data_IF_613528646217
#
_entry.id   IF_613528646217
#
_cell.length_a   1.000
_cell.length_b   1.000
_cell.length_c   1.000
_cell.angle_alpha   90.00
_cell.angle_beta   90.00
_cell.angle_gamma   90.00
#
_symmetry.space_group_name_H-M   'P 1'
#
loop_
_entity.id
_entity.type
_entity.pdbx_description
1 polymer ?
#
# COMPACT_ATOMS: atom_id res chain seq x y z
N UNK A 1 11.16 16.77 -6.20
CA UNK A 1 12.12 17.29 -6.64
C UNK A 1 12.87 18.34 -7.21
N UNK A 2 13.01 19.29 -6.96
CA UNK A 2 13.41 20.67 -7.96
C UNK A 2 12.13 21.03 -8.91
N UNK A 3 10.86 20.31 -8.44
CA UNK A 3 9.80 21.13 -8.94
C UNK A 3 8.97 19.90 -10.02
N UNK A 4 9.69 18.82 -9.73
CA UNK A 4 9.03 18.06 -10.27
C UNK A 4 8.84 16.67 -9.88
N UNK A 5 7.43 15.93 -10.39
CA UNK A 5 6.82 14.87 -9.36
C UNK A 5 8.43 13.55 -9.69
N UNK A 6 8.04 12.85 -8.05
CA UNK A 6 9.09 11.55 -8.51
C UNK A 6 8.57 10.53 -8.33
N UNK A 7 9.42 9.35 -9.28
CA UNK A 7 9.04 8.10 -9.75
C UNK A 7 10.14 7.28 -9.54
N UNK A 8 10.06 6.10 -8.34
CA UNK A 8 10.87 4.77 -8.58
C UNK A 8 10.58 4.12 -9.49
N UNK A 9 11.71 4.03 -10.41
CA UNK A 9 11.32 3.73 -11.83
C UNK A 9 12.95 3.21 -12.64
N UNK A 10 12.82 2.45 -13.17
CA UNK A 10 13.73 1.98 -14.09
C UNK A 10 14.20 2.87 -15.52
N UNK A 11 14.89 3.72 -15.67
CA UNK A 11 14.93 4.22 -17.13
C UNK A 11 15.90 3.95 -18.23
N UNK A 12 16.47 2.80 -18.05
CA UNK A 12 17.29 2.26 -18.87
C UNK A 12 16.54 0.43 -19.19
N UNK A 13 15.71 0.17 -19.72
CA UNK A 13 15.27 -1.36 -20.16
C UNK A 13 16.19 -2.19 -20.44
N UNK A 14 17.08 -1.94 -21.81
CA UNK A 14 17.47 -2.85 -22.40
C UNK A 14 18.94 -3.58 -20.78
N UNK A 15 19.48 -2.44 -19.81
CA UNK A 15 20.18 -2.98 -19.14
C UNK A 15 19.42 -3.81 -17.96
N UNK A 16 18.23 -3.47 -17.64
CA UNK A 16 17.57 -4.23 -16.79
C UNK A 16 16.93 -5.59 -17.60
N UNK A 17 16.70 -5.58 -18.40
CA UNK A 17 16.76 -7.07 -19.48
C UNK A 17 17.59 -7.95 -19.14
N UNK A 18 18.92 -7.17 -19.84
CA UNK A 18 20.08 -8.30 -19.82
C UNK A 18 20.54 -8.85 -18.53
N UNK A 19 20.22 -7.60 -17.53
CA UNK A 19 20.41 -8.09 -15.87
C UNK A 19 19.58 -9.20 -15.38
N UNK A 20 18.01 -9.18 -15.82
CA UNK A 20 16.94 -10.22 -15.66
C UNK A 20 17.81 -11.39 -16.69
N UNK A 21 18.08 -11.49 -17.59
CA UNK A 21 18.60 -12.67 -18.80
C UNK A 21 19.87 -12.97 -17.92
N UNK A 22 20.87 -12.11 -16.96
CA UNK A 22 21.86 -12.65 -16.63
C UNK A 22 21.27 -13.73 -15.01
N UNK A 23 20.63 -13.11 -14.04
CA UNK A 23 19.68 -13.75 -13.41
C UNK A 23 19.24 -15.15 -13.71
N UNK A 24 18.37 -15.60 -14.62
CA UNK A 24 18.23 -17.14 -14.89
C UNK A 24 17.21 -16.55 -15.15
N UNK A 25 16.28 -15.36 -15.48
CA UNK A 25 14.61 -14.59 -15.65
C UNK A 25 14.54 -15.22 -17.27
N UNK A 26 14.39 -16.00 -17.46
CA UNK A 26 13.69 -16.33 -19.09
C UNK A 26 12.55 -16.52 -19.64
N UNK A 27 11.59 -16.12 -18.44
CA UNK A 27 10.23 -16.62 -18.82
C UNK A 27 9.34 -15.41 -19.42
N UNK A 28 10.02 -14.10 -19.59
CA UNK A 28 8.68 -13.25 -19.84
C UNK A 28 9.21 -13.04 -21.21
N UNK A 29 7.62 -12.49 -21.70
CA UNK A 29 7.71 -12.19 -23.17
C UNK A 29 8.23 -10.54 -22.81
N UNK A 30 9.33 -10.44 -23.01
CA UNK A 30 9.73 -8.77 -22.90
C UNK A 30 9.20 -8.31 -24.01
N UNK A 31 8.47 -6.94 -23.59
CA UNK A 31 7.71 -6.12 -24.87
C UNK A 31 8.98 -5.67 -25.60
N UNK A 32 9.03 -5.52 -26.98
CA UNK A 32 9.34 -4.56 -27.18
C UNK A 32 10.18 -3.34 -26.81
N UNK A 33 11.57 -3.11 -26.82
CA UNK A 33 11.84 -2.22 -26.08
C UNK A 33 11.49 -0.81 -27.02
N UNK A 34 10.71 -0.41 -26.11
CA UNK A 34 10.64 1.52 -26.35
C UNK A 34 11.11 1.97 -25.04
N UNK A 35 12.24 3.11 -25.89
CA UNK A 35 12.81 4.17 -24.80
C UNK A 35 11.70 4.85 -24.26
N UNK A 36 11.68 5.60 -22.92
CA UNK A 36 11.31 6.70 -23.00
C UNK A 36 11.27 8.00 -23.70
N UNK A 37 9.94 8.37 -23.72
CA UNK A 37 10.09 9.55 -24.49
C UNK A 37 10.55 10.38 -23.43
N UNK A 38 11.25 11.83 -24.50
CA UNK A 38 12.14 12.53 -23.68
C UNK A 38 11.13 13.86 -22.98
N UNK A 39 9.80 13.73 -23.09
CA UNK A 39 8.85 14.54 -22.99
C UNK A 39 8.69 13.83 -21.25
N UNK A 40 8.43 12.42 -21.04
CA UNK A 40 8.34 11.62 -19.81
C UNK A 40 9.88 12.20 -19.40
N UNK A 41 10.84 12.14 -19.63
CA UNK A 41 12.26 11.97 -18.97
C UNK A 41 12.40 13.58 -18.13
N UNK A 42 11.70 14.70 -19.38
CA UNK A 42 11.65 15.80 -18.80
C UNK A 42 10.79 15.90 -17.51
N UNK A 43 9.87 15.45 -17.85
CA UNK A 43 8.29 15.66 -16.81
C UNK A 43 8.59 14.99 -15.14
N UNK A 44 9.19 13.86 -15.28
CA UNK A 44 9.39 12.96 -13.64
C UNK A 44 10.83 14.11 -13.47
N UNK A 45 11.33 13.15 -11.93
CA UNK A 45 12.45 13.30 -11.63
C UNK A 45 12.36 11.47 -11.19
N UNK A 46 13.50 10.49 -11.75
CA UNK A 46 13.21 9.41 -11.75
C UNK A 46 14.31 9.47 -11.03
N UNK A 47 14.09 8.45 -9.81
CA UNK A 47 15.13 7.56 -9.04
C UNK A 47 15.04 6.55 -9.56
N UNK A 48 16.15 5.68 -8.97
CA UNK A 48 15.93 3.82 -9.37
C UNK A 48 16.29 2.92 -8.29
N UNK A 49 14.96 1.86 -8.17
CA UNK A 49 15.02 1.27 -7.19
C UNK A 49 16.54 0.39 -6.82
N UNK A 50 16.79 -0.41 -5.65
CA UNK A 50 17.98 -1.04 -5.92
C UNK A 50 17.38 -2.45 -4.79
N UNK A 51 18.09 -3.74 -5.00
CA UNK A 51 18.03 -4.82 -4.15
C UNK A 51 18.44 -4.89 -2.73
N UNK A 52 18.53 -4.75 -1.35
CA UNK A 52 19.13 -4.66 -0.30
C UNK A 52 20.32 -5.29 -0.86
N UNK A 53 20.98 -6.27 -1.51
CA UNK A 53 21.86 -7.44 -1.72
C UNK A 53 22.74 -6.37 -2.93
N UNK A 54 22.15 -5.47 -3.42
CA UNK A 54 23.28 -4.97 -4.08
C UNK A 54 23.80 -3.74 -3.44
N UNK A 55 23.76 -2.99 -2.17
CA UNK A 55 24.51 -2.22 -1.33
C UNK A 55 25.72 -3.50 -1.03
N UNK A 56 25.46 -4.90 -0.59
CA UNK A 56 26.69 -5.69 -0.25
C UNK A 56 27.76 -6.15 -1.37
N UNK A 57 27.32 -6.45 -2.56
CA UNK A 57 27.49 -6.64 -3.49
C UNK A 57 29.29 -5.81 -3.67
N UNK A 58 30.72 -6.29 -3.63
CA UNK A 58 31.99 -5.38 -4.37
C UNK A 58 31.90 -5.72 -5.59
N UNK A 59 31.70 -5.01 -6.47
CA UNK A 59 32.32 -5.07 -8.44
C UNK A 59 31.02 -5.29 -9.05
N UNK A 60 29.46 -5.59 -8.38
CA UNK A 60 28.09 -5.09 -9.10
C UNK A 60 28.30 -3.63 -9.70
N UNK A 61 27.79 -3.49 -10.79
CA UNK A 61 27.93 -2.23 -11.44
C UNK A 61 27.03 -1.11 -10.52
N UNK A 62 27.45 -0.12 -9.57
CA UNK A 62 26.70 0.26 -8.39
C UNK A 62 26.28 1.42 -8.48
N UNK A 63 27.06 1.58 -9.44
CA UNK A 63 26.79 3.39 -9.48
C UNK A 63 27.01 4.15 -11.22
N UNK A 64 25.74 4.22 -11.67
CA UNK A 64 25.98 4.94 -12.61
C UNK A 64 25.63 6.81 -12.26
N UNK A 65 27.03 7.02 -11.80
CA UNK A 65 26.93 8.62 -11.47
C UNK A 65 26.36 9.90 -11.96
N UNK A 66 25.38 9.08 -13.04
CA UNK A 66 24.18 10.13 -13.48
C UNK A 66 23.04 9.63 -13.10
N UNK A 67 22.79 8.46 -12.37
CA UNK A 67 21.42 8.14 -11.80
C UNK A 67 21.58 8.41 -10.60
N UNK A 68 20.15 8.43 -9.77
CA UNK A 68 19.56 8.62 -8.64
C UNK A 68 19.37 7.51 -7.75
N UNK A 69 20.38 6.40 -7.25
CA UNK A 69 20.06 5.62 -6.63
C UNK A 69 19.72 5.75 -4.95
N UNK A 70 18.93 4.46 -4.47
CA UNK A 70 19.53 4.30 -2.88
C UNK A 70 18.01 4.26 -2.64
N UNK A 71 17.14 3.81 -3.16
CA UNK A 71 15.72 3.63 -2.90
C UNK A 71 15.65 1.78 -3.19
N UNK A 72 15.37 0.74 -1.69
CA UNK A 72 15.18 0.20 -2.01
C UNK A 72 13.54 -0.05 -2.19
N UNK A 73 13.21 -1.51 -3.49
CA UNK A 73 11.52 -1.92 -2.70
C UNK A 73 11.42 -2.76 -2.00
N UNK A 74 11.86 -3.40 -1.31
CA UNK A 74 11.52 -3.64 0.34
C UNK A 74 13.12 -4.17 0.74
N UNK A 75 13.14 -4.37 2.07
CA UNK A 75 14.18 -4.75 3.17
C UNK A 75 14.37 -5.89 3.79
N UNK A 76 15.21 -6.69 3.53
CA UNK A 76 15.52 -7.96 3.69
C UNK A 76 16.38 -8.47 5.61
N UNK A 77 16.78 -7.50 5.80
CA UNK A 77 17.97 -7.15 6.45
C UNK A 77 17.29 -6.54 7.91
N UNK A 78 17.31 -6.71 9.02
CA UNK A 78 17.21 -6.59 10.02
C UNK A 78 18.37 -6.35 11.23
N UNK A 79 18.58 -5.12 11.77
CA UNK A 79 17.64 -4.17 11.80
C UNK A 79 16.97 -3.48 10.82
N UNK A 80 16.56 -2.74 10.27
CA UNK A 80 16.39 -1.96 8.63
C UNK A 80 16.96 -0.79 8.90
N UNK A 81 17.85 -1.20 7.77
CA UNK A 81 18.82 0.19 7.75
C UNK A 81 18.25 1.24 7.61
N UNK A 82 18.79 2.69 7.36
CA UNK A 82 18.44 4.11 7.04
C UNK A 82 19.31 3.89 5.81
N UNK A 83 18.74 4.23 4.60
CA UNK A 83 19.77 4.31 3.33
C UNK A 83 19.61 5.83 3.17
N UNK A 84 20.93 6.34 2.40
CA UNK A 84 20.92 7.83 2.42
C UNK A 84 20.56 7.76 0.69
N UNK A 85 19.82 8.82 0.27
CA UNK A 85 19.31 9.45 -0.91
C UNK A 85 19.30 10.57 -0.94
N UNK A 86 19.15 10.78 -2.23
CA UNK A 86 18.87 12.71 -2.94
C UNK A 86 17.74 12.96 -2.20
N UNK A 87 16.55 12.55 -1.53
CA UNK A 87 15.47 12.95 -0.76
C UNK A 87 15.52 12.83 0.42
N UNK A 88 16.96 12.71 1.16
CA UNK A 88 17.07 12.52 2.64
C UNK A 88 17.11 10.97 3.07
N UNK A 89 17.03 11.15 3.77
CA UNK A 89 16.77 9.28 4.66
C UNK A 89 15.87 8.81 4.08
N UNK A 90 16.11 7.52 4.23
CA UNK A 90 14.71 6.37 3.56
C UNK A 90 14.90 5.58 4.08
N UNK A 91 13.54 4.73 4.24
CA UNK A 91 13.09 3.18 5.17
C UNK A 91 11.98 2.32 4.64
N UNK A 92 11.94 1.34 4.43
CA UNK A 92 10.83 0.53 4.11
C UNK A 92 10.11 -0.19 5.11
N UNK A 93 8.37 0.33 4.73
CA UNK A 93 7.86 -0.84 5.63
C UNK A 93 7.03 -1.67 5.09
N UNK A 94 7.29 -3.03 5.40
CA UNK A 94 6.73 -3.62 4.77
C UNK A 94 6.02 -5.05 5.48
N UNK A 95 4.71 -5.92 5.37
CA UNK A 95 4.09 -6.72 6.35
C UNK A 95 4.86 -8.02 6.56
N UNK A 96 5.73 -8.45 5.20
CA UNK A 96 6.23 -9.39 5.47
C UNK A 96 7.76 -9.30 4.66
N UNK A 97 8.61 -10.01 4.45
CA UNK A 97 10.04 -9.98 3.95
C UNK A 97 10.24 -11.56 3.54
N UNK A 98 11.47 -11.61 2.59
CA UNK A 98 11.99 -12.24 2.01
C UNK A 98 13.30 -12.47 1.78
N UNK A 99 14.24 -13.01 3.29
CA UNK A 99 15.48 -12.86 3.52
C UNK A 99 16.08 -14.33 2.56
N UNK A 100 15.20 -15.09 2.36
CA UNK A 100 15.34 -16.35 1.93
C UNK A 100 14.88 -16.41 0.27
N UNK A 101 14.74 -15.20 -0.18
CA UNK A 101 13.92 -15.47 -1.79
C UNK A 101 13.98 -16.94 -1.96
N UNK A 102 12.70 -17.20 -3.45
CA UNK A 102 11.60 -16.65 -3.07
C UNK A 102 10.55 -17.05 -1.85
N UNK A 103 9.01 -16.53 -1.79
CA UNK A 103 8.43 -16.57 -0.55
C UNK A 103 7.97 -18.05 -0.56
N UNK A 104 7.46 -18.38 -1.71
CA UNK A 104 7.13 -19.56 -2.01
C UNK A 104 8.21 -20.95 -1.57
N UNK A 105 9.24 -20.79 -1.49
CA UNK A 105 10.10 -21.48 -1.01
C UNK A 105 9.06 -21.62 1.07
N UNK A 106 9.33 -20.80 1.56
CA UNK A 106 8.70 -21.18 2.80
C UNK A 106 7.84 -22.14 3.18
N UNK A 107 6.95 -22.32 1.59
CA UNK A 107 5.73 -23.27 1.97
C UNK A 107 6.50 -25.18 1.52
N UNK A 108 6.74 -24.58 0.33
CA UNK A 108 7.95 -25.69 -0.30
C UNK A 108 9.11 -26.36 -0.31
N UNK A 109 9.80 -25.50 0.70
CA UNK A 109 11.05 -26.04 1.08
C UNK A 109 11.69 -25.83 2.42
N UNK A 110 10.64 -24.91 3.41
CA UNK A 110 10.87 -24.79 4.61
C UNK A 110 11.66 -23.76 4.60
N UNK A 111 11.92 -22.78 3.70
CA UNK A 111 12.75 -21.71 3.96
C UNK A 111 12.25 -20.28 4.86
N UNK A 112 13.55 -19.92 5.55
CA UNK A 112 12.97 -18.90 6.53
C UNK A 112 13.08 -17.42 6.26
N UNK A 113 11.86 -17.29 5.55
CA UNK A 113 11.33 -15.98 4.97
C UNK A 113 10.63 -15.58 6.24
N UNK A 114 10.64 -14.00 6.36
CA UNK A 114 9.68 -13.35 7.74
C UNK A 114 8.35 -13.42 7.31
N UNK A 115 7.31 -14.45 7.46
CA UNK A 115 5.80 -14.10 7.56
C UNK A 115 5.74 -12.89 8.24
N UNK A 116 3.93 -12.44 8.16
CA UNK A 116 3.61 -10.85 9.19
C UNK A 116 4.20 -11.47 10.58
N UNK A 117 3.76 -12.76 10.78
CA UNK A 117 3.96 -12.98 12.86
C UNK A 117 5.67 -12.25 13.14
N UNK A 118 6.15 -12.71 11.99
CA UNK A 118 7.56 -12.63 12.30
C UNK A 118 7.52 -11.63 13.41
N UNK A 119 8.68 -11.74 14.47
CA UNK A 119 9.30 -10.86 15.54
C UNK A 119 10.50 -10.53 15.74
N UNK A 120 11.32 -9.64 14.78
CA UNK A 120 12.65 -9.46 14.77
C UNK A 120 13.87 -9.80 15.51
N UNK A 121 13.31 -9.07 16.94
CA UNK A 121 13.92 -9.27 18.43
C UNK A 121 14.03 -10.73 19.09
N UNK A 122 13.36 -11.46 18.59
CA UNK A 122 12.84 -12.52 19.48
C UNK A 122 13.30 -13.95 17.87
N UNK A 123 13.66 -13.33 16.99
CA UNK A 123 14.08 -14.14 16.03
C UNK A 123 13.01 -15.28 15.45
N UNK A 124 11.62 -15.36 15.96
CA UNK A 124 10.74 -16.12 16.15
C UNK A 124 8.98 -15.72 15.72
N UNK A 125 8.25 -16.30 14.87
CA UNK A 125 6.71 -15.80 14.46
C UNK A 125 5.96 -15.86 16.13
N UNK A 126 5.77 -14.85 16.26
CA UNK A 126 4.63 -14.61 17.27
C UNK A 126 3.26 -15.08 17.18
N UNK A 127 2.58 -16.02 18.54
CA UNK A 127 1.16 -16.49 18.18
C UNK A 127 0.34 -15.33 18.13
N UNK A 128 -0.52 -15.65 17.11
CA UNK A 128 -1.76 -14.89 16.58
C UNK A 128 -0.73 -13.53 15.69
N UNK A 129 0.23 -13.17 15.70
CA UNK A 129 1.05 -12.20 15.21
C UNK A 129 0.76 -11.73 13.30
N UNK A 130 0.08 -13.10 12.74
CA UNK A 130 -0.66 -12.69 11.56
C UNK A 130 -1.60 -11.58 11.59
N UNK A 131 -2.34 -11.75 12.36
CA UNK A 131 -3.53 -10.94 12.77
C UNK A 131 -3.05 -9.61 13.39
N UNK A 132 -1.98 -9.44 14.06
CA UNK A 132 -1.95 -8.63 14.67
C UNK A 132 -0.54 -7.82 14.13
N UNK A 133 -0.74 -8.04 12.95
CA UNK A 133 0.50 -7.13 11.83
C UNK A 133 1.90 -7.12 12.98
N UNK A 134 2.56 -8.00 13.30
CA UNK A 134 3.89 -8.35 14.75
C UNK A 134 4.78 -7.73 13.44
N UNK A 135 5.22 -8.19 12.54
CA UNK A 135 6.55 -7.72 11.53
C UNK A 135 6.53 -6.16 11.23
N UNK A 136 5.13 -5.73 10.66
CA UNK A 136 4.82 -4.74 10.18
C UNK A 136 5.01 -3.35 11.59
N UNK A 137 4.43 -4.13 12.73
CA UNK A 137 4.93 -2.72 14.09
C UNK A 137 6.64 -3.04 14.21
N UNK A 138 7.19 -4.00 14.09
CA UNK A 138 8.33 -3.70 14.46
C UNK A 138 8.97 -3.24 13.05
N UNK A 139 8.49 -3.01 12.08
CA UNK A 139 9.36 -2.19 10.92
C UNK A 139 8.63 -0.58 11.11
N UNK A 140 7.81 -0.22 11.92
CA UNK A 140 7.33 0.85 12.17
C UNK A 140 7.41 1.68 13.56
N UNK A 141 8.17 0.70 14.55
CA UNK A 141 8.58 0.84 15.18
C UNK A 141 10.19 1.51 15.09
N UNK A 142 10.86 0.98 14.50
CA UNK A 142 11.88 1.12 14.04
C UNK A 142 11.96 2.58 13.07
N UNK A 143 10.96 2.49 12.22
CA UNK A 143 10.77 3.95 11.04
C UNK A 143 10.97 5.37 12.24
N UNK A 144 9.90 5.09 13.16
CA UNK A 144 9.52 5.91 14.42
C UNK A 144 10.39 6.13 15.17
N UNK A 145 11.37 5.91 15.50
CA UNK A 145 12.38 5.93 16.29
C UNK A 145 13.79 6.49 15.55
N UNK A 146 14.05 5.82 14.44
CA UNK A 146 15.16 6.76 12.89
C UNK A 146 14.32 8.16 12.67
N UNK A 147 13.82 8.20 12.64
CA UNK A 147 12.29 9.31 11.92
C UNK A 147 13.49 9.69 10.14
N UNK A 148 13.21 8.63 9.48
CA UNK A 148 13.51 9.30 7.67
C UNK A 148 12.76 10.07 7.54
N UNK A 149 13.52 10.61 6.40
CA UNK A 149 12.59 11.90 5.82
C UNK A 149 11.93 11.56 4.48
N UNK A 150 11.73 9.98 4.24
CA UNK A 150 10.88 9.31 3.50
C UNK A 150 10.81 8.08 3.80
N UNK A 151 9.66 7.47 3.66
CA UNK A 151 9.16 5.87 4.03
C UNK A 151 8.45 5.45 2.98
N UNK A 152 9.07 4.39 2.57
CA UNK A 152 8.19 3.80 1.20
C UNK A 152 7.28 2.51 1.81
N UNK A 153 5.88 2.92 1.56
CA UNK A 153 5.32 1.38 2.24
C UNK A 153 5.04 0.36 1.04
N UNK A 154 5.81 -0.69 1.18
CA UNK A 154 5.98 -1.61 0.26
C UNK A 154 4.17 -2.63 0.37
N UNK A 155 3.78 -2.22 -1.04
CA UNK A 155 2.87 -3.01 -1.54
C UNK A 155 1.23 -2.62 -1.13
N UNK A 156 0.44 -2.50 -1.91
CA UNK A 156 -0.85 -2.79 -1.51
C UNK A 156 -1.87 -3.40 -1.43
N UNK A 157 -1.38 -4.27 -2.74
CA UNK A 157 -2.47 -5.42 -3.27
C UNK A 157 -1.98 -6.30 -3.83
N UNK A 158 -0.43 -6.49 -3.48
CA UNK A 158 0.34 -7.52 -4.10
C UNK A 158 0.75 -8.42 -3.72
N UNK A 159 -0.20 -9.40 -3.84
CA UNK A 159 -1.04 -10.93 -3.81
C UNK A 159 0.16 -12.18 -4.56
N UNK A 160 0.23 -11.67 -5.64
CA UNK A 160 0.82 -12.91 -6.47
C UNK A 160 2.06 -12.23 -7.26
N UNK A 161 3.61 -12.29 -7.29
CA UNK A 161 3.92 -11.57 -8.21
C UNK A 161 5.15 -11.82 -9.03
N UNK A 162 6.12 -12.20 -10.07
CA UNK A 162 7.28 -12.65 -10.39
C UNK A 162 7.37 -14.39 -10.34
N UNK A 163 6.67 -15.05 -11.17
CA UNK A 163 7.41 -16.05 -11.46
C UNK A 163 8.29 -16.25 -12.22
N UNK A 164 9.29 -17.37 -11.86
CA UNK A 164 10.97 -17.03 -11.74
C UNK A 164 10.88 -18.58 -11.58
N UNK A 165 11.92 -18.64 -13.22
CA UNK A 165 12.98 -20.31 -13.12
C UNK A 165 13.50 -20.61 -11.67
N UNK A 166 13.53 -21.15 -10.72
CA UNK A 166 14.94 -20.84 -9.86
C UNK A 166 15.18 -22.56 -9.74
N UNK A 167 16.60 -23.07 -9.41
CA UNK A 167 16.88 -24.43 -9.84
C UNK A 167 16.18 -25.15 -10.55
N UNK A 168 15.71 -24.96 -11.61
CA UNK A 168 14.88 -25.59 -12.10
C UNK A 168 13.73 -26.10 -12.01
N UNK A 169 12.49 -25.05 -11.57
CA UNK A 169 11.60 -24.97 -11.00
C UNK A 169 10.65 -23.50 -10.49
N UNK A 170 9.57 -23.60 -10.73
CA UNK A 170 8.79 -22.40 -11.26
C UNK A 170 8.63 -22.09 -9.98
N UNK A 171 9.04 -20.74 -9.24
CA UNK A 171 8.87 -20.51 -8.07
C UNK A 171 7.90 -19.09 -8.35
N UNK A 172 7.27 -18.47 -7.09
CA UNK A 172 6.70 -17.19 -7.27
C UNK A 172 7.45 -16.96 -5.51
N UNK A 173 7.94 -15.59 -6.23
CA UNK A 173 8.47 -14.57 -5.01
C UNK A 173 7.75 -14.26 -4.24
N UNK A 174 6.78 -13.53 -4.53
CA UNK A 174 5.18 -13.18 -3.75
C UNK A 174 4.14 -14.48 -3.53
N UNK A 175 3.71 -14.71 -2.62
CA UNK A 175 2.65 -15.42 -2.74
C UNK A 175 1.63 -15.11 -2.03
N UNK A 176 0.49 -15.23 -2.50
CA UNK A 176 -1.11 -14.81 -2.24
C UNK A 176 -1.31 -15.55 -0.50
N UNK A 177 -0.41 -16.11 0.44
CA UNK A 177 -0.74 -16.55 1.56
C UNK A 177 -0.95 -15.48 2.63
N UNK A 178 -1.93 -16.13 3.75
CA UNK A 178 -2.34 -15.38 4.57
C UNK A 178 -0.79 -15.09 5.34
N UNK A 179 0.31 -15.63 5.43
CA UNK A 179 1.17 -15.62 6.52
C UNK A 179 2.63 -14.51 5.47
N UNK A 180 2.66 -14.91 4.44
CA UNK A 180 3.94 -14.12 3.44
C UNK A 180 3.03 -13.20 2.01
N UNK A 181 1.75 -13.10 2.25
CA UNK A 181 1.32 -11.67 1.34
C UNK A 181 1.96 -10.35 1.84
N UNK A 182 2.38 -9.84 1.12
CA UNK A 182 2.95 -8.72 0.86
C UNK A 182 1.69 -7.06 1.03
N UNK A 183 0.24 -7.94 0.58
CA UNK A 183 -0.76 -7.16 0.54
C UNK A 183 -1.38 -5.95 1.81
N UNK A 184 -1.15 -4.93 1.89
CA UNK A 184 -1.78 -4.42 3.23
C UNK A 184 -3.43 -4.44 2.94
N UNK A 185 -3.74 -3.92 1.55
CA UNK A 185 -5.40 -4.01 1.01
C UNK A 185 -6.48 -4.72 2.39
N UNK A 186 -7.59 -4.25 2.77
CA UNK A 186 -8.55 -4.82 3.26
C UNK A 186 -8.48 -5.93 2.25
N UNK A 187 -9.00 -7.56 3.47
CA UNK A 187 -9.26 -8.58 3.01
C UNK A 187 -10.17 -9.38 4.03
N UNK A 188 -10.72 -9.78 3.63
CA UNK A 188 -12.63 -10.50 3.83
C UNK A 188 -12.25 -11.86 4.55
N UNK A 189 -12.79 -11.94 5.62
CA UNK A 189 -12.59 -13.16 6.24
C UNK A 189 -11.14 -13.43 6.65
N UNK A 190 -10.44 -12.69 6.58
CA UNK A 190 -9.29 -13.02 7.23
C UNK A 190 -8.28 -11.93 8.30
N UNK A 191 -7.48 -11.26 8.12
CA UNK A 191 -7.24 -9.65 9.14
C UNK A 191 -7.85 -8.96 8.77
N UNK A 192 -9.24 -8.92 7.62
CA UNK A 192 -10.03 -7.40 7.87
C UNK A 192 -8.96 -6.46 7.21
N UNK A 193 -9.40 -5.24 7.70
CA UNK A 193 -9.22 -4.31 8.02
C UNK A 193 -7.53 -3.62 8.69
N UNK A 194 -7.70 -4.74 9.75
CA UNK A 194 -6.32 -4.73 11.04
C UNK A 194 -5.29 -3.99 10.48
N UNK A 195 -4.27 -4.21 9.00
CA UNK A 195 -3.34 -3.95 8.39
C UNK A 195 -3.26 -2.44 8.02
N UNK A 196 -4.26 -2.21 7.48
CA UNK A 196 -5.10 -0.61 7.33
C UNK A 196 -4.87 0.45 8.20
N UNK A 197 -5.58 -0.56 9.35
CA UNK A 197 -5.44 0.27 10.39
C UNK A 197 -4.44 0.73 11.19
N UNK A 198 -3.78 0.02 11.31
CA UNK A 198 -2.59 -0.41 12.02
C UNK A 198 -1.51 1.14 11.07
N UNK A 199 -1.96 0.62 9.74
CA UNK A 199 -0.81 1.79 8.78
C UNK A 199 -1.07 2.91 8.97
N UNK A 200 -2.36 3.55 9.21
CA UNK A 200 -2.75 4.77 9.48
C UNK A 200 -2.68 5.65 10.77
N UNK A 201 -2.52 4.60 11.58
CA UNK A 201 -2.31 5.09 12.97
C UNK A 201 -0.09 5.20 13.53
N UNK A 202 0.50 4.24 12.66
CA UNK A 202 1.99 4.56 12.51
C UNK A 202 2.25 5.45 11.86
N UNK A 203 1.40 5.73 10.83
CA UNK A 203 1.57 7.14 9.48
C UNK A 203 1.36 8.15 10.53
N UNK A 204 -0.05 8.68 10.96
CA UNK A 204 -0.05 9.94 12.13
C UNK A 204 0.98 9.76 13.02
N UNK A 205 1.50 8.66 13.88
CA UNK A 205 2.82 8.70 14.72
C UNK A 205 4.11 9.48 14.28
N UNK A 206 4.54 8.67 13.19
CA UNK A 206 5.55 9.31 11.85
C UNK A 206 5.27 10.27 11.37
N UNK A 207 4.04 11.33 11.59
CA UNK A 207 4.17 12.46 10.19
C UNK A 207 4.24 13.42 12.03
N UNK A 208 3.93 12.85 13.23
CA UNK A 208 3.90 14.29 14.47
C UNK A 208 2.05 14.45 13.95
N UNK A 209 1.46 14.03 13.86
CA UNK A 209 0.18 14.89 13.36
C UNK A 209 -0.52 14.72 14.74
N UNK A 210 -0.95 15.56 15.40
CA UNK A 210 -1.91 15.47 16.85
C UNK A 210 -3.02 14.62 16.39
N UNK A 211 -3.35 13.67 17.89
CA UNK A 211 -4.39 13.12 17.94
C UNK A 211 -5.38 13.37 17.40
N UNK A 212 -6.18 13.02 16.72
CA UNK A 212 -7.63 13.55 16.08
C UNK A 212 -8.66 14.05 16.93
N UNK A 213 -8.73 15.29 16.93
CA UNK A 213 -9.39 16.38 17.13
C UNK A 213 -10.72 15.47 17.62
N UNK A 214 -10.74 15.24 19.24
CA UNK A 214 -11.57 14.76 19.72
C UNK A 214 -12.77 16.07 19.34
N UNK A 215 -13.90 15.77 18.74
CA UNK A 215 -14.86 16.65 18.45
C UNK A 215 -16.42 16.43 19.07
N UNK A 216 -16.60 17.27 19.81
CA UNK A 216 -17.20 17.62 20.92
C UNK A 216 -18.42 16.73 20.44
N UNK A 217 -19.49 16.01 21.43
CA UNK A 217 -21.13 15.46 21.35
C UNK A 217 -21.76 16.71 20.70
N UNK A 218 -22.41 16.22 19.63
CA UNK A 218 -23.83 16.87 19.37
C UNK A 218 -24.24 15.94 19.22
N UNK A 219 -25.66 16.36 19.18
CA UNK A 219 -27.11 16.01 19.19
C UNK A 219 -27.69 16.09 17.84
N UNK A 220 -28.07 15.74 16.64
CA UNK A 220 -28.70 15.94 15.16
C UNK A 220 -29.99 15.24 15.65
N UNK A 221 -30.80 16.43 15.23
CA UNK A 221 -32.39 15.86 14.93
C UNK A 221 -32.63 15.92 13.41
N UNK A 222 -32.35 13.94 12.92
CA UNK A 222 -32.11 13.93 11.40
C UNK A 222 -33.53 14.62 10.94
N UNK A 223 -34.77 14.97 11.71
CA UNK A 223 -35.93 15.37 10.58
C UNK A 223 -35.71 17.09 10.74
N UNK A 224 -34.80 17.43 10.99
CA UNK A 224 -34.34 18.88 11.66
C UNK A 224 -33.36 19.87 10.41
N UNK A 225 -33.23 20.79 10.18
CA UNK A 225 -32.87 21.57 9.19
C UNK A 225 -31.48 21.21 9.06
N UNK A 226 -30.65 21.21 7.80
CA UNK A 226 -29.38 20.99 7.77
C UNK A 226 -28.38 21.79 7.97
N UNK A 227 -28.83 22.95 8.47
CA UNK A 227 -27.70 23.85 9.33
C UNK A 227 -27.34 23.58 10.50
N UNK A 228 -27.76 22.41 11.29
CA UNK A 228 -26.77 22.15 11.98
C UNK A 228 -25.92 21.45 12.16
N UNK A 229 -25.51 20.60 10.74
CA UNK A 229 -24.48 20.40 10.04
C UNK A 229 -23.40 21.22 10.03
N UNK A 230 -23.52 22.33 9.62
CA UNK A 230 -21.92 23.22 9.54
C UNK A 230 -21.25 23.06 10.63
N UNK A 231 -21.51 23.14 11.65
CA UNK A 231 -20.82 22.70 13.15
C UNK A 231 -19.99 21.94 13.00
N UNK A 232 -20.35 20.58 12.41
CA UNK A 232 -20.10 19.46 12.72
C UNK A 232 -18.27 19.33 12.37
N UNK A 233 -17.21 19.23 13.04
CA UNK A 233 -15.95 19.41 12.98
C UNK A 233 -15.76 18.15 12.11
N UNK A 234 -15.95 16.58 12.54
CA UNK A 234 -15.82 15.79 11.99
C UNK A 234 -16.41 15.47 10.26
N UNK A 235 -15.62 16.03 9.51
CA UNK A 235 -15.80 16.38 7.52
C UNK A 235 -14.93 15.97 7.48
N UNK A 236 -15.44 14.84 5.84
CA UNK A 236 -14.94 14.45 4.90
C UNK A 236 -15.08 15.13 3.43
N UNK A 237 -14.21 15.54 3.06
CA UNK A 237 -15.20 16.30 1.93
C UNK A 237 -13.77 15.45 0.02
N UNK A 238 -14.76 14.90 -0.61
CA UNK A 238 -14.30 14.61 -1.82
C UNK A 238 -13.19 15.86 -2.88
N UNK A 239 -11.77 15.21 -2.66
CA UNK A 239 -10.87 16.41 -2.90
C UNK A 239 -10.57 16.21 -4.78
N UNK A 240 -11.01 16.83 -5.91
CA UNK A 240 -10.47 16.24 -7.06
C UNK A 240 -11.93 15.93 -7.60
N UNK A 241 -11.59 15.21 -8.96
CA UNK A 241 -12.13 15.33 -10.19
C UNK A 241 -13.60 13.85 -9.84
N UNK A 242 -14.88 14.06 -10.52
CA UNK A 242 -15.89 13.14 -10.67
C UNK A 242 -15.08 11.95 -11.24
N UNK A 243 -16.27 11.06 -10.23
CA UNK A 243 -15.88 9.56 -10.39
C UNK A 243 -15.96 8.93 -12.15
N UNK A 244 -14.92 8.29 -12.23
CA UNK A 244 -14.63 7.81 -13.83
C UNK A 244 -15.79 7.31 -14.42
N UNK A 245 -16.10 7.21 -15.38
CA UNK A 245 -16.19 5.44 -16.18
C UNK A 245 -15.73 4.92 -15.62
N UNK A 246 -16.31 3.49 -15.21
CA UNK A 246 -15.51 2.66 -15.08
C UNK A 246 -15.84 1.33 -16.37
N UNK A 247 -15.01 0.92 -16.64
CA UNK A 247 -15.65 -0.38 -17.67
C UNK A 247 -14.32 -1.23 -17.80
N UNK A 248 -14.58 -1.81 -16.14
CA UNK A 248 -13.35 -3.70 -15.82
C UNK A 248 -14.20 -4.57 -16.19
N UNK A 249 -13.55 -5.80 -15.80
CA UNK A 249 -13.94 -6.96 -15.35
C UNK A 249 -13.41 -7.32 -14.22
N UNK A 250 -14.12 -8.47 -13.64
CA UNK A 250 -13.54 -9.40 -12.60
C UNK A 250 -12.64 -10.32 -13.72
N UNK A 251 -11.98 -11.07 -12.44
CA UNK A 251 -10.66 -11.42 -13.11
C UNK A 251 -10.85 -12.66 -13.59
N UNK A 252 -12.08 -13.05 -13.68
CA UNK A 252 -12.23 -14.41 -14.75
C UNK A 252 -12.98 -13.70 -15.47
N UNK A 253 -13.50 -12.66 -15.88
CA UNK A 253 -14.60 -11.98 -16.99
C UNK A 253 -15.65 -12.09 -16.54
N UNK A 254 -16.18 -13.16 -15.73
CA UNK A 254 -17.42 -13.35 -15.22
C UNK A 254 -18.32 -12.14 -14.92
N UNK A 255 -17.95 -10.86 -14.37
CA UNK A 255 -18.66 -9.61 -13.32
C UNK A 255 -18.17 -8.64 -14.68
N UNK A 256 -18.90 -8.29 -15.45
CA UNK A 256 -18.66 -6.85 -15.98
C UNK A 256 -19.01 -5.77 -15.23
N UNK A 257 -17.56 -4.97 -14.82
CA UNK A 257 -18.16 -3.72 -13.78
C UNK A 257 -18.19 -2.35 -14.93
N UNK A 258 -19.19 -2.09 -14.90
CA UNK A 258 -19.24 -0.86 -15.78
C UNK A 258 -20.11 0.44 -14.67
N UNK A 259 -19.69 1.74 -14.67
CA UNK A 259 -20.23 2.70 -14.67
C UNK A 259 -20.41 3.81 -15.63
N UNK A 260 -21.39 3.91 -16.20
CA UNK A 260 -21.66 4.41 -16.64
C UNK A 260 -21.95 6.07 -16.66
N UNK A 261 -22.32 6.25 -15.40
CA UNK A 261 -22.31 7.44 -15.06
C UNK A 261 -22.58 7.52 -13.19
N UNK A 262 -21.94 8.35 -12.54
CA UNK A 262 -21.72 8.65 -11.18
C UNK A 262 -22.74 9.35 -10.38
N UNK A 263 -23.61 8.07 -10.27
CA UNK A 263 -25.15 7.78 -9.62
C UNK A 263 -24.59 8.26 -8.62
N UNK A 264 -25.39 8.83 -7.27
CA UNK A 264 -25.02 9.33 -5.93
C UNK A 264 -23.46 9.33 -5.84
N UNK A 265 -22.88 10.33 -6.64
CA UNK A 265 -21.28 10.81 -6.50
C UNK A 265 -21.13 11.45 -5.10
N UNK A 266 -20.72 10.86 -4.27
CA UNK A 266 -20.77 11.15 -2.58
C UNK A 266 -19.36 12.60 -2.82
N UNK A 267 -20.18 14.03 -2.31
CA UNK A 267 -18.85 15.24 -2.35
C UNK A 267 -18.57 15.65 -0.72
N UNK A 268 -19.38 14.85 -0.01
CA UNK A 268 -19.31 15.60 1.93
C UNK A 268 -19.65 14.24 2.42
N UNK A 269 -18.95 13.80 3.43
CA UNK A 269 -19.89 12.98 4.20
C UNK A 269 -19.22 14.03 5.73
N UNK A 270 -19.97 13.87 7.21
CA UNK A 270 -20.02 14.34 8.34
C UNK A 270 -21.15 13.03 9.22
N UNK A 271 -19.57 13.14 10.35
CA UNK A 271 -20.39 12.31 11.54
C UNK A 271 -20.34 13.00 12.64
N UNK A 272 -21.02 13.29 13.14
CA UNK A 272 -21.65 13.79 14.16
C UNK A 272 -22.01 12.47 15.30
N UNK A 273 -21.52 12.24 17.13
CA UNK A 273 -22.22 11.55 17.96
C UNK A 273 -23.07 12.50 19.15
N UNK A 274 -23.83 11.61 19.79
CA UNK A 274 -24.12 11.77 21.03
C UNK A 274 -24.15 11.00 21.94
N UNK A 275 -24.09 10.83 23.38
CA UNK A 275 -24.38 9.95 23.86
C UNK A 275 -24.73 8.46 23.75
N UNK A 276 -25.82 8.45 22.96
CA UNK A 276 -26.35 7.46 22.29
C UNK A 276 -26.67 7.07 21.36
N UNK A 277 -25.73 7.58 20.06
CA UNK A 277 -26.75 7.84 18.87
C UNK A 277 -24.87 8.00 18.09
N UNK A 278 -24.48 7.89 16.99
CA UNK A 278 -23.50 8.31 15.75
C UNK A 278 -24.65 8.45 14.17
N UNK A 279 -24.38 10.04 14.28
CA UNK A 279 -25.24 10.22 13.10
C UNK A 279 -23.57 10.20 11.82
N UNK A 280 -24.55 9.98 10.62
CA UNK A 280 -24.02 10.61 9.63
C UNK A 280 -24.76 11.39 8.46
N UNK A 281 -24.45 11.94 7.88
CA UNK A 281 -24.61 13.25 6.72
C UNK A 281 -23.72 12.79 5.55
N UNK A 282 -24.75 12.42 4.59
CA UNK A 282 -24.14 12.38 3.43
C UNK A 282 -24.82 13.18 2.18
N UNK A 283 -23.82 14.45 1.48
CA UNK A 283 -24.50 15.30 0.22
C UNK A 283 -23.49 14.27 -0.96
N UNK A 284 -24.14 14.72 -1.82
CA UNK A 284 -24.12 14.17 -3.25
C UNK A 284 -24.36 15.11 -4.39
N UNK A 285 -23.07 14.93 -5.45
CA UNK A 285 -22.93 15.84 -6.43
C UNK A 285 -24.41 16.17 -6.96
N UNK A 286 -25.47 15.63 -6.84
CA UNK A 286 -26.84 15.36 -7.57
C UNK A 286 -27.75 15.46 -6.67
N UNK A 287 -28.95 15.49 -6.35
CA UNK A 287 -30.09 14.63 -6.36
C UNK A 287 -29.84 13.36 -5.73
N UNK A 288 -30.20 12.57 -5.33
CA UNK A 288 -29.99 11.27 -4.51
C UNK A 288 -31.64 10.43 -5.52
N UNK A 289 -30.51 9.24 -6.20
CA UNK A 289 -31.01 8.60 -7.24
C UNK A 289 -31.72 7.25 -6.34
N UNK A 290 -33.48 7.46 -6.01
CA UNK A 290 -33.55 6.31 -5.53
C UNK A 290 -33.21 4.83 -5.72
N UNK A 291 -33.16 3.89 -4.75
CA UNK A 291 -32.85 2.31 -4.12
C UNK A 291 -33.41 1.50 -5.51
N UNK A 292 -35.04 2.17 -5.87
CA UNK A 292 -35.39 1.10 -6.82
C UNK A 292 -34.74 1.45 -8.27
N UNK A 293 -34.06 3.13 -8.45
CA UNK A 293 -33.24 3.22 -10.06
C UNK A 293 -32.34 3.19 -9.66
N UNK A 294 -30.93 2.84 -8.77
CA UNK A 294 -29.84 2.81 -9.17
C UNK A 294 -29.49 1.45 -8.81
N UNK A 295 -28.77 1.33 -10.53
CA UNK A 295 -28.14 -0.35 -9.77
C UNK A 295 -26.93 -0.54 -8.99
N UNK A 296 -26.32 0.15 -8.73
CA UNK A 296 -24.94 0.59 -7.55
C UNK A 296 -25.77 1.60 -6.64
N UNK A 297 -26.08 1.23 -5.13
CA UNK A 297 -26.49 2.53 -4.09
C UNK A 297 -25.64 2.40 -3.19
N UNK A 298 -25.79 3.77 -2.28
CA UNK A 298 -24.30 3.78 -1.11
C UNK A 298 -24.70 2.81 -0.15
N UNK A 299 -23.70 2.67 0.31
CA UNK A 299 -23.26 1.33 1.84
C UNK A 299 -22.34 1.87 2.41
N UNK A 300 -22.72 2.40 3.94
CA UNK A 300 -21.86 3.09 4.88
C UNK A 300 -21.29 1.77 5.36
N UNK A 301 -20.20 1.63 5.57
CA UNK A 301 -19.05 0.41 6.40
C UNK A 301 -19.06 0.99 7.66
N UNK A 302 -19.21 0.07 8.68
CA UNK A 302 -18.80 0.64 10.47
C UNK A 302 -18.04 -0.19 10.78
N UNK A 303 -16.57 0.01 11.35
CA UNK A 303 -15.46 -1.11 11.85
C UNK A 303 -16.54 -0.69 13.41
N UNK A 304 -16.52 -1.50 13.89
CA UNK A 304 -16.79 -1.52 15.43
C UNK A 304 -15.55 -2.03 16.72
N UNK A 305 -14.08 -1.81 15.56
CA UNK A 305 -13.24 -1.48 16.86
C UNK A 305 -12.62 -2.65 17.62
N UNK A 306 -12.95 -4.01 17.55
CA UNK A 306 -12.77 -5.21 18.49
C UNK A 306 -12.30 -6.47 16.86
N UNK A 307 -11.07 -6.61 17.29
CA UNK A 307 -10.86 -7.59 16.08
C UNK A 307 -11.95 -9.29 16.66
N UNK A 308 -13.01 -9.47 15.91
CA UNK A 308 -13.38 -10.74 16.58
C UNK A 308 -12.55 -11.53 16.67
N UNK A 309 -12.14 -12.12 18.23
CA UNK A 309 -11.38 -13.43 18.51
C UNK A 309 -11.74 -14.61 18.17
#
# INVERSE_FOLDING_TARGET
KDGKPVIIAYTDTEKDIAESAGRGVTDFDVPEYEPLSQEILDFFYFVEPRWPDDYLRQGWPQYDPGKDTGYCWIEWTQPLPVRETSLGTFMNAAVASHPSIPFSFSITRGAKNWSRAYNPVLGVDAKNGVMQGTYFQACWDQIIEESPDTVFLVAWNFWTALKQLYDGEYMLCDTATLEYSLSIELAKDTYKDNYYLQMMENMRDYKFTDEAEAYGEQTIDINGSYAQWYNVGAVYRQIGQKAFRRASSSVDNSIPYRTALPDNNIQEVRIAHDKDNIYFMLRTEKNITSRGQASNWMNILLGTGEPSQ
#
